data_IF_455208317403
#
_entry.id   IF_455208317403
#
_cell.length_a   1.000
_cell.length_b   1.000
_cell.length_c   1.000
_cell.angle_alpha   90.00
_cell.angle_beta   90.00
_cell.angle_gamma   90.00
#
_symmetry.space_group_name_H-M   'P 1'
#
loop_
_entity.id
_entity.type
_entity.pdbx_description
1 polymer ?
#
# COMPACT_ATOMS: atom_id res chain seq x y z
N UNK A 1 39.45 10.81 -10.29
CA UNK A 1 38.16 10.53 -10.65
C UNK A 1 37.10 11.09 -9.08
N UNK A 2 36.21 12.28 -9.40
CA UNK A 2 35.80 12.57 -8.94
C UNK A 2 34.27 11.52 -8.40
N UNK A 3 33.59 11.55 -7.79
CA UNK A 3 32.84 10.23 -7.10
C UNK A 3 32.19 11.54 -7.20
N UNK A 4 30.97 11.43 -8.21
CA UNK A 4 29.37 12.19 -8.62
C UNK A 4 28.55 10.57 -7.66
N UNK A 5 28.60 11.21 -6.33
CA UNK A 5 27.98 9.91 -5.28
C UNK A 5 26.66 9.85 -5.80
N UNK A 6 25.58 9.50 -5.90
CA UNK A 6 24.15 9.20 -5.69
C UNK A 6 23.69 10.64 -3.90
N UNK A 7 22.96 11.82 -4.99
CA UNK A 7 22.29 12.53 -4.22
C UNK A 7 21.20 12.66 -4.99
N UNK A 8 20.77 12.66 -6.17
CA UNK A 8 19.69 12.48 -7.07
C UNK A 8 18.59 12.07 -6.71
N UNK A 9 18.88 10.82 -6.36
CA UNK A 9 17.98 9.88 -6.46
C UNK A 9 17.52 9.65 -4.98
N UNK A 10 18.48 9.68 -4.56
CA UNK A 10 17.95 10.33 -2.95
C UNK A 10 17.56 11.46 -2.34
N UNK A 11 17.34 12.65 -3.23
CA UNK A 11 16.94 13.49 -2.75
C UNK A 11 15.29 13.43 -3.67
N UNK A 12 15.33 13.10 -4.88
CA UNK A 12 13.92 13.16 -4.93
C UNK A 12 12.55 11.89 -4.35
N UNK A 13 12.94 10.59 -3.85
CA UNK A 13 12.69 9.66 -2.80
C UNK A 13 12.25 10.50 -1.52
N UNK A 14 13.16 11.53 -0.83
CA UNK A 14 13.38 12.20 -0.24
C UNK A 14 12.03 13.30 -0.43
N UNK A 15 11.57 14.18 -1.41
CA UNK A 15 10.39 15.03 -2.07
C UNK A 15 9.42 14.14 -2.11
N UNK A 16 9.55 12.98 -2.76
CA UNK A 16 8.23 12.65 -2.62
C UNK A 16 7.51 11.80 -1.31
N UNK A 17 8.30 11.42 -0.47
CA UNK A 17 8.40 10.84 0.40
C UNK A 17 7.65 11.99 1.64
N UNK A 18 7.96 13.22 1.30
CA UNK A 18 7.10 14.58 2.16
C UNK A 18 6.22 14.97 1.28
N UNK A 19 5.60 14.97 0.51
CA UNK A 19 4.72 14.62 -0.42
C UNK A 19 3.74 13.74 -0.10
N UNK A 20 4.60 12.54 0.30
CA UNK A 20 3.29 11.53 0.87
C UNK A 20 2.80 11.64 2.43
N UNK A 21 3.17 12.31 2.70
CA UNK A 21 3.11 12.51 4.89
C UNK A 21 2.22 13.53 4.58
N UNK A 22 1.98 14.52 3.51
CA UNK A 22 1.08 15.68 3.24
C UNK A 22 -0.26 14.84 2.87
N UNK A 23 -0.04 14.38 2.08
CA UNK A 23 -1.49 13.35 1.28
C UNK A 23 -1.81 12.64 2.28
N UNK A 24 -1.20 12.11 3.54
CA UNK A 24 -1.56 11.14 4.23
C UNK A 24 -2.46 12.21 5.52
N UNK A 25 -1.60 13.56 5.66
CA UNK A 25 -2.17 14.65 6.81
C UNK A 25 -3.69 14.85 6.10
N UNK A 26 -3.62 15.04 4.99
CA UNK A 26 -5.24 15.22 4.31
C UNK A 26 -6.37 14.58 4.26
N UNK A 27 -5.16 13.47 3.75
CA UNK A 27 -6.42 11.99 4.21
C UNK A 27 -6.56 11.92 5.63
N UNK A 28 -5.93 11.51 6.84
CA UNK A 28 -5.99 11.50 8.38
C UNK A 28 -7.40 12.77 9.02
N UNK A 29 -7.10 13.99 7.74
CA UNK A 29 -7.91 15.12 8.58
C UNK A 29 -9.21 14.90 7.89
N UNK A 30 -8.91 14.42 6.65
CA UNK A 30 -10.61 14.12 6.53
C UNK A 30 -11.57 12.71 7.08
N UNK A 31 -10.35 11.95 7.64
CA UNK A 31 -11.10 10.74 8.26
C UNK A 31 -10.96 9.57 7.04
N UNK A 32 -10.37 9.73 6.14
CA UNK A 32 -10.32 8.67 4.97
C UNK A 32 -8.76 7.76 5.08
N UNK A 33 -9.29 6.53 4.93
CA UNK A 33 -8.02 5.70 5.28
C UNK A 33 -7.82 5.10 3.63
N UNK A 34 -6.02 4.99 3.40
CA UNK A 34 -5.75 4.87 1.95
C UNK A 34 -5.10 4.20 1.70
N UNK A 35 -5.72 2.87 0.91
CA UNK A 35 -5.01 1.64 0.43
C UNK A 35 -4.76 1.42 -0.81
N UNK A 36 -3.24 1.61 -0.77
CA UNK A 36 -3.12 1.12 -2.56
C UNK A 36 -2.63 -0.15 -2.75
N UNK A 37 -3.42 -0.73 -3.89
CA UNK A 37 -3.13 -1.74 -4.78
C UNK A 37 -1.94 -1.64 -5.99
N UNK A 38 -1.20 -2.66 -5.98
CA UNK A 38 0.15 -2.99 -6.49
C UNK A 38 0.66 -4.71 -7.63
N UNK A 39 0.45 -4.07 -8.47
CA UNK A 39 0.37 -5.54 -8.99
C UNK A 39 1.36 -5.39 -10.79
N UNK A 40 1.52 -6.48 -11.05
CA UNK A 40 2.35 -6.92 -12.34
C UNK A 40 0.76 -6.44 -13.08
N UNK A 41 1.04 -6.14 -14.67
CA UNK A 41 0.36 -5.85 -15.59
C UNK A 41 -0.65 -7.23 -15.39
N UNK A 42 -2.00 -7.06 -15.60
CA UNK A 42 -2.74 -8.14 -15.79
C UNK A 42 -3.12 -9.14 -14.84
N UNK A 43 -3.05 -8.81 -13.19
CA UNK A 43 -2.86 -9.50 -12.12
C UNK A 43 -4.68 -9.54 -11.71
N UNK A 44 -5.34 -8.26 -12.26
CA UNK A 44 -6.98 -8.81 -12.37
C UNK A 44 -7.68 -8.04 -11.10
N UNK A 45 -6.07 -6.65 -10.78
CA UNK A 45 -6.73 -5.32 -9.65
C UNK A 45 -8.38 -4.86 -10.02
N UNK A 46 -8.46 -4.54 -11.48
CA UNK A 46 -9.40 -3.98 -11.75
C UNK A 46 -10.96 -5.19 -11.20
N UNK A 47 -10.64 -6.38 -12.03
CA UNK A 47 -11.75 -7.28 -11.88
C UNK A 47 -11.81 -7.49 -10.13
N UNK A 48 -10.84 -7.36 -9.55
CA UNK A 48 -10.73 -7.78 -8.14
C UNK A 48 -11.78 -6.77 -7.56
N UNK A 49 -12.04 -5.21 -8.16
CA UNK A 49 -12.10 -4.14 -7.19
C UNK A 49 -13.32 -4.08 -7.91
N UNK A 50 -14.19 -4.62 -9.02
CA UNK A 50 -15.77 -4.86 -9.45
C UNK A 50 -16.28 -6.01 -8.88
N UNK A 51 -15.24 -6.50 -8.17
CA UNK A 51 -16.17 -7.85 -7.17
C UNK A 51 -16.52 -7.91 -5.58
N UNK A 52 -15.28 -7.07 -5.29
CA UNK A 52 -15.30 -6.38 -4.15
C UNK A 52 -16.07 -5.24 -4.06
N UNK A 53 -16.49 -4.08 -4.77
CA UNK A 53 -17.57 -3.33 -4.42
C UNK A 53 -19.17 -3.63 -5.10
N UNK A 54 -19.18 -4.41 -6.12
CA UNK A 54 -20.35 -4.91 -6.69
C UNK A 54 -21.30 -5.84 -5.63
N UNK A 55 -20.55 -6.61 -5.44
CA UNK A 55 -20.88 -8.06 -4.52
C UNK A 55 -21.05 -9.11 -5.40
N UNK A 56 -21.43 -10.41 -4.82
CA UNK A 56 -22.51 -11.52 -6.18
C UNK A 56 -23.73 -11.09 -6.23
N UNK A 57 -24.47 -11.87 -7.12
CA UNK A 57 -25.62 -11.84 -7.95
C UNK A 57 -26.45 -10.89 -7.28
N UNK A 58 -26.93 -9.35 -7.57
CA UNK A 58 -27.65 -8.77 -7.19
C UNK A 58 -27.12 -7.96 -6.05
N UNK A 59 -26.21 -7.19 -5.96
CA UNK A 59 -25.46 -6.34 -4.85
C UNK A 59 -25.65 -5.80 -3.61
N UNK A 60 -25.93 -7.20 -3.35
CA UNK A 60 -25.84 -7.95 -1.17
C UNK A 60 -24.50 -7.95 -1.14
N UNK A 61 -23.84 -7.74 0.05
CA UNK A 61 -22.53 -8.19 0.16
C UNK A 61 -21.31 -7.38 -0.70
N UNK A 62 -21.39 -6.61 -0.82
CA UNK A 62 -20.42 -5.55 -1.36
C UNK A 62 -19.78 -4.97 -0.50
N UNK A 63 -18.25 -4.57 -0.48
CA UNK A 63 -17.59 -3.81 -0.04
C UNK A 63 -18.09 -2.19 0.76
N UNK A 64 -19.32 -1.80 -0.08
CA UNK A 64 -19.49 -0.66 0.18
C UNK A 64 -21.23 -0.88 0.36
N UNK A 65 -21.44 -2.22 1.08
CA UNK A 65 -23.04 -2.91 1.21
C UNK A 65 -23.67 -1.58 2.46
N UNK A 66 -24.97 -2.24 3.51
CA UNK A 66 -24.97 -1.35 4.51
C UNK A 66 -24.11 -1.96 5.79
N UNK A 67 -24.14 -1.47 6.49
CA UNK A 67 -22.76 -1.10 7.75
C UNK A 67 -21.13 -1.49 7.01
N UNK A 68 -20.56 -1.46 5.81
CA UNK A 68 -19.69 -1.31 5.28
C UNK A 68 -18.96 -0.11 5.50
N UNK A 69 -17.93 0.25 4.97
CA UNK A 69 -16.96 1.53 4.58
C UNK A 69 -17.81 2.44 3.52
N UNK A 70 -18.09 3.30 3.17
CA UNK A 70 -18.80 4.43 1.84
C UNK A 70 -16.77 4.17 1.07
N UNK A 71 -16.87 3.41 0.26
CA UNK A 71 -15.54 3.62 -0.82
C UNK A 71 -15.45 4.75 -2.09
N UNK A 72 -14.10 5.08 -1.97
CA UNK A 72 -13.60 5.52 -3.54
C UNK A 72 -12.39 5.13 -4.24
N UNK A 73 -12.77 5.06 -5.44
CA UNK A 73 -11.33 4.64 -6.35
C UNK A 73 -10.16 6.00 -6.75
N UNK A 74 -9.42 5.97 -6.51
CA UNK A 74 -8.41 6.58 -7.35
C UNK A 74 -7.96 5.72 -8.42
N UNK A 75 -8.30 5.20 -9.85
CA UNK A 75 -7.50 4.77 -10.94
C UNK A 75 -6.19 5.63 -11.21
N UNK A 76 -5.59 4.91 -11.37
CA UNK A 76 -4.03 5.01 -11.74
C UNK A 76 -3.57 4.03 -13.19
N UNK A 77 -3.30 4.73 -14.40
CA UNK A 77 -3.06 3.95 -15.68
C UNK A 77 -1.77 4.88 -16.43
N UNK A 78 -0.92 4.39 -17.01
CA UNK A 78 -0.70 5.23 -18.22
C UNK A 78 -1.30 5.95 -19.02
N UNK A 79 -2.33 5.18 -19.63
CA UNK A 79 -2.61 5.96 -20.27
C UNK A 79 -4.41 5.66 -20.74
N UNK A 80 -5.27 6.13 -20.98
CA UNK A 80 -6.90 5.94 -21.10
C UNK A 80 -8.08 6.36 -19.96
N UNK A 81 -8.89 5.18 -19.59
CA UNK A 81 -10.04 5.09 -18.77
C UNK A 81 -10.32 4.14 -18.68
N UNK A 82 -10.21 3.08 -19.46
CA UNK A 82 -11.30 1.69 -19.35
C UNK A 82 -11.41 1.29 -18.38
N UNK A 83 -10.49 1.31 -17.65
CA UNK A 83 -10.49 0.38 -15.73
C UNK A 83 -11.55 1.54 -15.22
N UNK A 84 -11.38 2.58 -15.10
CA UNK A 84 -12.22 3.92 -14.67
C UNK A 84 -13.75 3.56 -14.91
N UNK A 85 -13.85 3.77 -16.45
CA UNK A 85 -15.30 3.24 -17.11
C UNK A 85 -15.35 2.12 -16.35
N UNK A 86 -15.00 1.00 -16.25
CA UNK A 86 -15.23 0.05 -15.65
C UNK A 86 -15.98 -0.30 -14.34
N UNK A 87 -15.08 0.64 -13.68
CA UNK A 87 -15.66 0.91 -12.13
C UNK A 87 -16.50 2.01 -12.24
N UNK A 88 -17.21 2.42 -13.09
CA UNK A 88 -17.96 3.87 -13.21
C UNK A 88 -19.85 3.62 -12.87
N UNK A 89 -19.87 1.56 -13.59
CA UNK A 89 -21.09 1.59 -13.24
C UNK A 89 -21.31 0.78 -11.66
N UNK A 90 -20.70 0.97 -10.98
CA UNK A 90 -21.02 0.62 -9.67
C UNK A 90 -21.43 1.36 -8.76
N UNK A 91 -21.40 2.64 -8.71
CA UNK A 91 -22.14 4.22 -8.34
C UNK A 91 -21.09 4.35 -7.07
N UNK A 92 -19.73 3.97 -6.94
CA UNK A 92 -18.62 4.49 -6.08
C UNK A 92 -18.11 5.70 -6.75
N UNK A 93 -17.58 6.72 -6.15
CA UNK A 93 -17.22 7.84 -6.66
C UNK A 93 -15.34 7.12 -7.19
N UNK A 94 -15.27 7.45 -8.56
CA UNK A 94 -14.08 7.02 -9.03
C UNK A 94 -13.39 8.27 -10.07
N UNK A 95 -12.55 8.68 -9.48
CA UNK A 95 -11.51 9.44 -10.16
C UNK A 95 -10.11 9.10 -10.71
N UNK A 96 -9.73 9.13 -12.31
CA UNK A 96 -9.03 8.92 -13.07
C UNK A 96 -8.05 9.79 -12.92
N UNK A 97 -6.60 9.07 -13.04
CA UNK A 97 -5.17 9.58 -13.07
C UNK A 97 -4.37 8.98 -14.18
N UNK A 98 -4.45 10.03 -15.15
CA UNK A 98 -3.13 9.20 -16.22
C UNK A 98 -1.60 9.69 -16.00
N UNK A 99 -0.54 8.87 -16.05
CA UNK A 99 0.66 8.85 -15.82
C UNK A 99 1.43 9.84 -17.17
N UNK A 100 0.52 9.58 -18.38
CA UNK A 100 1.17 10.48 -19.32
C UNK A 100 0.76 12.05 -19.44
N UNK A 101 -0.55 12.60 -18.69
CA UNK A 101 -0.41 13.70 -19.10
C UNK A 101 -0.33 14.28 -17.73
N UNK A 102 0.50 15.09 -18.91
CA UNK A 102 1.85 16.04 -17.47
C UNK A 102 2.57 15.01 -16.53
N UNK A 103 2.80 14.55 -16.43
CA UNK A 103 4.02 13.23 -15.67
C UNK A 103 4.25 12.44 -16.74
N UNK A 104 4.74 12.33 -18.14
CA UNK A 104 5.32 11.82 -18.90
C UNK A 104 5.48 10.25 -19.05
N UNK A 105 4.28 9.59 -18.54
CA UNK A 105 4.23 7.70 -19.05
C UNK A 105 4.69 7.04 -17.86
N UNK A 106 4.71 7.73 -16.67
CA UNK A 106 5.39 7.25 -15.35
C UNK A 106 4.79 5.62 -15.03
N UNK A 107 5.76 5.11 -14.92
CA UNK A 107 5.78 3.49 -14.66
C UNK A 107 5.00 3.08 -13.08
N UNK A 108 4.34 4.22 -12.45
CA UNK A 108 4.08 4.16 -11.06
C UNK A 108 3.27 5.53 -10.99
N UNK A 109 2.39 5.09 -9.84
CA UNK A 109 2.16 6.55 -9.20
C UNK A 109 3.04 6.89 -8.35
N UNK A 110 3.43 8.38 -8.12
CA UNK A 110 4.27 9.19 -7.50
C UNK A 110 2.99 9.90 -6.06
N UNK A 111 3.68 10.53 -5.30
CA UNK A 111 2.90 11.07 -4.35
C UNK A 111 2.14 12.54 -4.99
N UNK A 112 3.37 13.11 -5.74
CA UNK A 112 2.81 14.23 -6.18
C UNK A 112 1.07 14.58 -7.37
N UNK A 113 1.80 13.12 -7.74
CA UNK A 113 0.24 12.68 -8.83
C UNK A 113 -0.96 12.70 -8.28
N UNK A 114 -0.93 11.62 -6.96
CA UNK A 114 -2.35 11.37 -6.17
C UNK A 114 -2.47 12.95 -5.49
N UNK A 115 -0.95 13.43 -5.19
CA UNK A 115 -1.91 15.17 -4.90
C UNK A 115 -2.64 16.19 -5.40
N UNK A 116 -1.99 15.94 -7.13
CA UNK A 116 -2.98 16.75 -7.63
C UNK A 116 -4.39 16.28 -8.14
N UNK A 117 -5.18 14.86 -7.61
CA UNK A 117 -6.32 14.50 -7.65
C UNK A 117 -7.00 14.53 -6.65
N UNK A 118 -6.31 14.98 -5.84
CA UNK A 118 -7.42 15.36 -4.09
C UNK A 118 -7.95 16.19 -4.58
N UNK A 119 -8.66 17.31 -5.04
CA UNK A 119 -9.10 18.40 -5.38
C UNK A 119 -10.80 17.72 -5.93
N UNK A 120 -10.29 16.33 -6.78
CA UNK A 120 -11.28 15.89 -7.53
C UNK A 120 -11.98 14.59 -6.40
N UNK A 121 -10.99 14.30 -5.70
CA UNK A 121 -11.85 13.06 -4.64
C UNK A 121 -12.78 13.77 -3.72
N UNK A 122 -13.63 12.92 -3.22
CA UNK A 122 -14.65 13.60 -2.48
C UNK A 122 -15.15 12.95 -0.95
N UNK A 123 -12.96 13.48 -0.75
CA UNK A 123 -12.85 12.91 0.96
C UNK A 123 -14.16 13.14 1.94
N UNK A 124 -15.18 14.28 1.78
CA UNK A 124 -16.25 13.80 2.88
C UNK A 124 -16.80 13.10 3.21
N UNK A 125 -17.35 12.35 1.74
CA UNK A 125 -18.14 11.44 1.35
C UNK A 125 -17.44 9.69 1.44
N UNK A 126 -16.28 10.14 1.53
CA UNK A 126 -16.04 8.35 2.05
C UNK A 126 -15.15 8.24 2.90
N UNK A 127 -14.87 6.80 3.55
CA UNK A 127 -14.50 6.23 4.32
C UNK A 127 -12.73 5.79 3.92
N UNK A 128 -12.94 4.88 2.93
CA UNK A 128 -11.86 4.23 2.44
C UNK A 128 -11.77 4.53 1.02
N UNK A 129 -10.71 5.13 0.89
CA UNK A 129 -10.11 4.89 -1.04
C UNK A 129 -9.05 4.10 -1.03
N UNK A 130 -9.77 3.45 -2.17
CA UNK A 130 -8.63 2.42 -2.67
C UNK A 130 -7.91 3.48 -4.00
N UNK A 131 -6.41 3.33 -3.94
CA UNK A 131 -5.54 3.43 -5.00
C UNK A 131 -5.38 2.00 -5.79
N UNK A 132 -5.96 2.04 -6.97
CA UNK A 132 -5.37 1.18 -8.40
C UNK A 132 -4.08 1.45 -8.90
N UNK A 133 -2.99 1.26 -8.58
CA UNK A 133 -2.05 1.70 -9.02
C UNK A 133 -1.24 1.06 -10.18
N UNK A 134 -0.56 1.71 -11.27
CA UNK A 134 -0.09 1.13 -12.07
C UNK A 134 0.69 -0.51 -12.29
N UNK A 135 0.18 -0.78 -13.15
CA UNK A 135 0.75 -2.32 -13.65
C UNK A 135 2.11 -2.39 -13.40
N UNK A 136 2.83 -2.65 -12.46
CA UNK A 136 4.24 -2.59 -11.66
C UNK A 136 4.87 -3.52 -11.03
N UNK A 137 5.76 -4.44 -10.96
CA UNK A 137 6.02 -5.07 -9.96
C UNK A 137 7.62 -4.20 -9.69
N UNK A 138 8.38 -3.21 -10.29
CA UNK A 138 9.21 -2.50 -9.81
C UNK A 138 9.07 -1.19 -9.09
N UNK A 139 8.71 -0.41 -10.02
CA UNK A 139 8.26 0.90 -9.49
C UNK A 139 7.67 1.05 -8.53
N UNK A 140 6.00 0.83 -8.31
CA UNK A 140 5.54 1.38 -7.46
C UNK A 140 6.04 0.96 -5.73
N UNK A 141 6.90 0.13 -5.75
CA UNK A 141 7.37 -0.60 -4.34
C UNK A 141 8.48 0.73 -3.99
N UNK A 142 8.80 1.54 -4.44
CA UNK A 142 9.69 2.71 -3.95
C UNK A 142 8.55 3.43 -3.72
N UNK A 143 7.59 4.36 -4.01
CA UNK A 143 6.87 5.69 -4.02
C UNK A 143 5.79 5.33 -3.10
N UNK A 144 5.55 5.81 -2.02
CA UNK A 144 4.63 6.01 -1.32
C UNK A 144 3.57 7.36 -1.61
N UNK A 145 2.47 7.07 -1.65
CA UNK A 145 1.49 8.02 -2.26
C UNK A 145 0.52 8.52 -1.27
N UNK A 146 0.74 8.47 0.02
CA UNK A 146 -0.10 8.94 1.34
C UNK A 146 -0.95 7.55 1.51
N UNK A 147 -0.60 6.44 1.09
CA UNK A 147 -1.87 4.89 2.09
C UNK A 147 -1.48 5.05 3.37
N UNK A 148 -2.28 4.31 3.73
CA UNK A 148 -2.31 3.29 4.95
C UNK A 148 -1.92 1.59 5.31
N UNK A 149 -2.16 1.24 4.06
CA UNK A 149 -2.02 -0.14 3.95
C UNK A 149 -0.89 -0.36 2.20
N UNK A 150 -0.73 -1.20 1.82
CA UNK A 150 -0.22 -1.72 0.63
C UNK A 150 -0.61 -2.95 0.55
N UNK A 151 -1.35 -3.29 -0.81
CA UNK A 151 -2.10 -4.84 -0.91
C UNK A 151 -1.22 -4.75 -2.15
N UNK A 152 -0.48 -6.05 -2.40
CA UNK A 152 0.49 -6.45 -3.38
C UNK A 152 -0.61 -8.03 -3.94
N UNK A 153 -1.16 -7.51 -5.18
CA UNK A 153 -1.84 -8.23 -5.83
C UNK A 153 -0.77 -9.15 -7.07
N UNK A 154 -0.73 -10.59 -6.54
CA UNK A 154 0.54 -11.60 -7.49
C UNK A 154 -0.83 -12.33 -8.03
N UNK A 155 -0.55 -12.99 -9.75
CA UNK A 155 -1.43 -13.96 -9.94
C UNK A 155 -1.05 -15.89 -9.95
N UNK A 156 -1.51 -16.09 -10.02
CA UNK A 156 -1.19 -18.00 -10.15
C UNK A 156 -0.79 -18.22 -11.79
N UNK A 157 -1.20 -17.08 -12.97
CA UNK A 157 -0.42 -17.15 -14.50
C UNK A 157 1.15 -16.31 -14.22
N UNK A 158 1.19 -16.00 -13.20
CA UNK A 158 2.52 -15.42 -13.22
C UNK A 158 3.69 -16.22 -13.19
N UNK A 159 3.25 -17.45 -11.93
CA UNK A 159 4.24 -18.52 -11.48
C UNK A 159 4.63 -18.05 -9.99
N UNK A 160 5.23 -18.84 -9.45
CA UNK A 160 5.47 -19.14 -8.42
C UNK A 160 6.65 -18.28 -7.87
N UNK A 161 7.62 -17.67 -8.69
CA UNK A 161 8.91 -17.20 -8.40
C UNK A 161 8.65 -15.81 -8.15
N UNK A 162 8.20 -15.17 -7.95
CA UNK A 162 8.13 -13.66 -8.08
C UNK A 162 8.32 -13.23 -6.43
N UNK A 163 7.95 -13.86 -5.53
CA UNK A 163 8.52 -12.96 -4.51
C UNK A 163 9.99 -12.97 -4.39
N UNK A 164 10.43 -14.21 -4.58
CA UNK A 164 11.99 -13.76 -5.21
C UNK A 164 12.92 -13.48 -5.85
N UNK A 165 11.88 -12.61 -7.22
CA UNK A 165 12.65 -11.72 -8.23
C UNK A 165 12.20 -10.37 -8.08
N UNK A 166 11.19 -9.98 -7.03
CA UNK A 166 11.01 -8.94 -6.88
C UNK A 166 10.35 -8.65 -5.62
N UNK A 167 11.29 -8.68 -4.80
CA UNK A 167 11.50 -8.98 -3.56
C UNK A 167 10.95 -7.65 -2.63
N UNK A 168 11.37 -6.15 -3.24
CA UNK A 168 11.02 -4.93 -2.56
C UNK A 168 9.26 -5.21 -2.75
N UNK A 169 8.85 -4.78 -3.83
CA UNK A 169 7.15 -5.26 -3.52
C UNK A 169 6.79 -6.38 -2.73
N UNK A 170 7.10 -7.51 -2.44
CA UNK A 170 6.25 -8.13 -1.49
C UNK A 170 6.42 -7.57 0.06
N UNK A 171 8.23 -7.27 -0.16
CA UNK A 171 8.65 -6.60 1.81
C UNK A 171 7.57 -5.24 1.62
N UNK A 172 7.09 -4.52 1.19
CA UNK A 172 6.46 -3.12 1.33
C UNK A 172 5.10 -3.50 1.72
N UNK A 173 4.54 -4.63 1.71
CA UNK A 173 2.86 -5.02 1.84
C UNK A 173 2.80 -5.34 3.13
N UNK A 174 1.57 -5.04 3.29
CA UNK A 174 0.66 -5.94 4.85
C UNK A 174 -0.15 -6.81 4.30
N UNK A 175 -0.33 -7.10 2.67
CA UNK A 175 -1.39 -8.26 2.51
C UNK A 175 -0.67 -8.46 1.28
N UNK A 176 -0.43 -9.72 0.80
CA UNK A 176 -0.15 -10.36 -0.43
C UNK A 176 -1.56 -11.15 -0.98
N UNK A 177 -2.63 -10.69 -1.94
CA UNK A 177 -3.55 -11.25 -2.93
C UNK A 177 -3.01 -12.28 -3.43
N UNK A 178 -2.98 -13.31 -3.53
CA UNK A 178 -2.70 -14.30 -4.78
C UNK A 178 -4.24 -15.18 -5.85
N UNK A 179 -4.41 -14.19 -6.61
CA UNK A 179 -4.92 -14.31 -7.46
C UNK A 179 -5.22 -15.27 -8.57
N UNK A 180 -6.60 -15.50 -9.09
CA UNK A 180 -6.96 -16.19 -10.08
C UNK A 180 -6.59 -17.62 -9.90
N UNK A 181 -6.36 -18.18 -8.41
CA UNK A 181 -6.27 -19.47 -8.00
C UNK A 181 -7.56 -20.46 -8.78
N UNK A 182 -8.28 -20.33 -8.82
CA UNK A 182 -9.33 -20.93 -10.50
C UNK A 182 -8.54 -21.89 -11.68
N UNK A 183 -7.17 -21.11 -11.63
CA UNK A 183 -6.20 -21.51 -12.60
C UNK A 183 -5.41 -22.32 -12.48
N UNK A 184 -5.25 -23.06 -10.91
CA UNK A 184 -3.82 -23.74 -10.77
C UNK A 184 -3.69 -24.72 -11.08
N UNK A 185 -4.86 -25.50 -11.72
CA UNK A 185 -5.24 -27.11 -12.19
C UNK A 185 -4.41 -26.46 -13.74
N UNK A 186 -4.13 -25.26 -14.48
CA UNK A 186 -4.35 -25.24 -15.80
C UNK A 186 -2.92 -24.51 -15.56
N UNK A 187 -2.17 -24.29 -14.92
CA UNK A 187 -0.46 -23.70 -14.83
C UNK A 187 0.26 -24.42 -14.00
N UNK A 188 1.58 -24.63 -14.35
CA UNK A 188 2.96 -24.92 -13.72
C UNK A 188 2.60 -23.34 -12.12
N UNK A 189 1.94 -24.13 -11.36
CA UNK A 189 1.95 -23.10 -9.84
C UNK A 189 1.69 -23.84 -9.03
N UNK A 190 2.65 -23.95 -7.97
CA UNK A 190 2.45 -24.36 -6.61
C UNK A 190 2.29 -23.34 -5.30
N UNK A 191 1.69 -23.81 -4.90
CA UNK A 191 1.06 -22.92 -3.70
C UNK A 191 1.98 -22.74 -2.03
N UNK A 192 2.76 -24.09 -2.02
CA UNK A 192 3.24 -24.36 -1.17
C UNK A 192 4.78 -23.90 -1.26
N UNK A 193 5.28 -24.00 -2.70
CA UNK A 193 6.22 -23.04 -3.19
C UNK A 193 6.57 -21.69 -2.96
N UNK A 194 5.14 -20.93 -3.34
CA UNK A 194 4.84 -19.86 -3.42
C UNK A 194 5.09 -19.23 -1.73
N UNK A 195 4.31 -19.50 -1.03
CA UNK A 195 4.04 -19.88 0.36
C UNK A 195 5.43 -19.53 0.76
N UNK A 196 6.54 -20.53 1.27
CA UNK A 196 7.73 -20.47 1.32
C UNK A 196 8.81 -19.83 0.71
N UNK A 197 8.29 -18.86 -0.53
CA UNK A 197 9.19 -18.35 -1.23
C UNK A 197 8.81 -16.82 -0.52
N UNK A 198 7.14 -16.25 -0.46
CA UNK A 198 6.95 -15.31 0.29
C UNK A 198 7.04 -14.97 1.68
N UNK A 199 7.53 -15.92 2.60
CA UNK A 199 7.74 -16.17 3.92
C UNK A 199 9.36 -15.95 4.13
N UNK A 200 10.11 -16.53 2.72
CA UNK A 200 11.74 -15.91 3.03
C UNK A 200 11.70 -14.24 2.69
N UNK A 201 10.78 -14.01 1.61
CA UNK A 201 10.94 -12.48 1.44
C UNK A 201 10.63 -11.18 2.57
N UNK A 202 9.30 -11.83 3.54
CA UNK A 202 8.69 -10.98 4.19
C UNK A 202 7.75 -11.94 5.05
N UNK A 203 8.34 -12.66 6.47
CA UNK A 203 8.16 -13.73 7.32
C UNK A 203 7.16 -12.87 7.66
N UNK A 204 5.84 -13.70 7.88
CA UNK A 204 4.85 -13.40 8.30
C UNK A 204 3.61 -12.44 7.73
N UNK A 205 3.79 -12.22 6.25
CA UNK A 205 2.93 -11.51 5.87
C UNK A 205 1.82 -11.94 5.37
N UNK A 206 1.13 -11.59 5.79
CA UNK A 206 -0.75 -12.04 5.29
C UNK A 206 -0.86 -12.76 3.93
N UNK A 207 -1.24 -13.73 3.51
CA UNK A 207 -1.46 -14.21 2.43
C UNK A 207 -2.76 -14.80 2.11
N UNK A 208 -3.82 -14.11 0.96
CA UNK A 208 -4.97 -14.53 0.50
C UNK A 208 -4.68 -14.91 -0.41
N UNK A 209 -5.01 -16.44 -0.96
CA UNK A 209 -5.71 -16.81 -1.77
C UNK A 209 -6.95 -16.40 -2.60
N UNK A 210 -7.09 -15.51 -3.47
CA UNK A 210 -8.46 -15.44 -4.25
C UNK A 210 -8.53 -16.00 -5.88
N UNK A 211 -10.17 -15.76 -5.92
CA UNK A 211 -10.66 -15.59 -7.62
C UNK A 211 -11.61 -14.45 -7.39
N UNK A 212 -11.23 -13.77 -8.27
CA UNK A 212 -12.14 -12.84 -8.91
C UNK A 212 -13.46 -13.53 -9.58
N UNK A 213 -13.03 -14.10 -10.29
CA UNK A 213 -13.64 -15.31 -11.11
C UNK A 213 -15.04 -15.65 -10.63
N UNK A 214 -14.29 -16.67 -9.41
CA UNK A 214 -15.22 -17.54 -8.65
C UNK A 214 -16.59 -17.03 -7.50
N UNK A 215 -14.90 -16.11 -6.85
CA UNK A 215 -15.77 -15.47 -6.36
C UNK A 215 -14.85 -16.03 -4.50
N UNK A 216 -14.15 -17.29 -4.82
CA UNK A 216 -13.27 -17.63 -3.68
C UNK A 216 -12.38 -16.60 -3.16
N UNK A 217 -12.38 -16.46 -1.52
CA UNK A 217 -11.35 -15.53 -0.57
C UNK A 217 -12.12 -14.24 -0.66
N UNK A 218 -13.30 -13.82 -1.58
CA UNK A 218 -13.46 -12.23 -1.79
C UNK A 218 -14.35 -11.82 -0.18
N UNK A 219 -14.69 -12.55 0.04
CA UNK A 219 -15.20 -12.32 1.53
C UNK A 219 -14.66 -11.92 2.82
N UNK A 220 -12.97 -12.71 2.60
CA UNK A 220 -12.17 -12.28 3.54
C UNK A 220 -11.11 -11.39 3.55
N UNK A 221 -11.10 -11.39 2.00
CA UNK A 221 -10.49 -9.92 1.38
C UNK A 221 -11.40 -8.30 1.66
N UNK A 222 -13.11 -8.78 1.49
CA UNK A 222 -13.94 -7.61 1.41
C UNK A 222 -13.77 -7.09 3.49
N UNK A 223 -13.54 -8.40 4.11
CA UNK A 223 -13.76 -8.13 5.99
C UNK A 223 -11.86 -7.76 6.04
N UNK A 224 -11.06 -7.63 5.31
CA UNK A 224 -9.54 -7.16 5.37
C UNK A 224 -9.33 -5.74 5.25
N UNK A 225 -10.08 -5.74 3.86
CA UNK A 225 -10.37 -4.36 3.52
C UNK A 225 -11.07 -3.42 5.10
N UNK A 226 -12.40 -3.59 4.84
CA UNK A 226 -13.15 -3.00 6.39
C UNK A 226 -12.53 -2.84 7.54
N UNK A 227 -11.43 -3.86 7.59
CA UNK A 227 -10.78 -3.71 8.77
C UNK A 227 -9.33 -2.97 9.01
N UNK A 228 -9.58 -1.90 7.83
CA UNK A 228 -8.39 -1.53 7.75
C UNK A 228 -8.64 -0.04 8.60
N UNK A 229 -9.56 0.54 8.15
CA UNK A 229 -10.18 1.85 9.03
C UNK A 229 -10.66 1.80 10.19
N UNK A 230 -10.64 0.80 11.27
CA UNK A 230 -10.92 0.10 12.46
C UNK A 230 -9.77 0.02 13.15
N UNK A 231 -8.43 -0.53 12.49
CA UNK A 231 -6.73 -0.71 12.76
C UNK A 231 -6.84 1.13 13.13
N UNK A 232 -6.74 1.68 11.86
CA UNK A 232 -6.37 3.25 11.98
C UNK A 232 -7.07 3.56 13.09
N UNK A 233 -8.42 3.60 13.14
CA UNK A 233 -8.91 4.41 14.03
C UNK A 233 -8.47 3.88 15.78
N UNK A 234 -8.10 2.71 16.03
CA UNK A 234 -7.57 1.97 17.32
C UNK A 234 -6.09 2.67 17.26
N UNK A 235 -5.29 2.67 16.47
CA UNK A 235 -4.19 2.92 16.60
C UNK A 235 -4.02 4.87 16.94
N UNK A 236 -4.82 5.06 16.81
CA UNK A 236 -4.64 6.54 16.89
C UNK A 236 -5.36 6.93 18.41
N UNK A 237 -6.20 5.55 18.86
CA UNK A 237 -6.67 6.30 20.38
C UNK A 237 -6.04 5.48 20.93
N UNK A 238 -4.56 4.76 21.07
CA UNK A 238 -3.51 4.77 21.93
C UNK A 238 -2.79 5.92 22.16
N UNK A 239 -2.81 6.52 23.41
CA UNK A 239 -2.22 7.72 23.40
C UNK A 239 -0.64 7.49 23.37
N UNK A 240 0.09 8.12 22.81
CA UNK A 240 1.78 7.67 22.38
C UNK A 240 2.22 7.35 23.54
N UNK A 241 3.19 6.62 23.54
CA UNK A 241 3.66 6.52 24.47
C UNK A 241 4.71 6.87 24.97
N UNK A 242 4.67 7.22 26.68
CA UNK A 242 5.42 8.59 27.56
C UNK A 242 6.92 8.18 27.22
N UNK A 243 7.14 9.78 26.73
CA UNK A 243 8.67 9.53 26.73
C UNK A 243 9.40 8.47 27.53
N UNK A 244 10.47 8.26 27.10
CA UNK A 244 11.64 7.13 27.58
C UNK A 244 12.27 8.44 28.72
N UNK A 245 12.16 8.46 30.12
CA UNK A 245 12.32 8.89 31.15
C UNK A 245 14.35 9.39 30.23
N UNK A 246 14.51 11.25 30.87
CA UNK A 246 15.55 11.85 30.32
C UNK A 246 16.67 11.29 30.94
N UNK A 247 17.92 10.56 29.75
CA UNK A 247 18.85 10.09 30.20
C UNK A 247 19.32 10.42 31.35
N UNK A 248 19.76 9.40 32.40
CA UNK A 248 20.06 10.76 33.60
C UNK A 248 21.71 10.95 33.58
N UNK A 249 22.47 12.03 33.71
CA UNK A 249 23.25 12.67 33.89
C UNK A 249 24.50 11.69 33.70
N UNK A 250 25.47 12.10 32.99
CA UNK A 250 26.66 11.09 33.24
C UNK A 250 27.29 11.49 34.29
N UNK A 251 27.38 10.34 34.74
CA UNK A 251 28.40 9.70 36.91
C UNK A 251 29.66 10.95 36.89
N UNK A 252 29.63 11.56 37.39
CA UNK A 252 30.55 12.63 37.36
C UNK A 252 32.29 11.92 37.80
N UNK A 253 32.64 12.56 36.96
CA UNK A 253 34.27 11.90 36.77
C UNK A 253 35.00 11.70 38.25
N UNK A 254 35.66 10.55 38.88
CA UNK A 254 36.17 10.89 39.91
C UNK A 254 37.23 11.73 40.06
N UNK A 255 36.97 12.43 41.13
CA UNK A 255 37.80 13.68 41.40
C UNK A 255 39.32 13.06 41.16
N UNK A 256 40.16 13.57 40.65
CA UNK A 256 41.55 13.43 40.37
C UNK A 256 42.27 13.46 42.30
N UNK A 257 43.14 12.84 42.49
CA UNK A 257 43.92 12.45 43.35
C UNK A 257 44.50 13.94 44.17
N UNK A 258 44.48 14.36 45.45
CA UNK A 258 45.00 15.93 45.38
C UNK A 258 46.71 15.06 45.33
N UNK A 259 47.41 16.17 44.92
CA UNK A 259 48.75 16.07 44.93
C UNK A 259 49.28 15.80 46.65
N UNK A 260 50.38 15.07 46.58
CA UNK A 260 51.04 14.69 48.43
C UNK A 260 51.58 16.08 48.61
N UNK A 261 51.55 17.03 49.24
CA UNK A 261 52.42 17.82 49.71
C UNK A 261 53.51 17.27 50.48
N UNK A 262 54.73 17.84 49.85
CA UNK A 262 56.07 17.23 50.14
C UNK A 262 56.81 17.31 51.75
N UNK A 263 57.31 16.69 52.41
CA UNK A 263 58.17 17.40 53.20
C UNK A 263 60.16 16.88 53.32
N UNK A 264 60.31 18.45 53.51
CA UNK A 264 61.89 18.34 53.90
C UNK A 264 62.95 18.06 52.32
#
# INVERSE_FOLDING_TARGET
>A
MHRVKVRVVEDALDANNTIARANRADFDRAGVTVVNLMSAPGAGKTTLLERLLGGDDGGAGGLGGPGGPRVGVLEGDVQGSLDADRLAHLHVPVVQLNTDSGFGGECHLDANMVRSALPALPLEQIDLLIVENVGNLVCPAEFHVGEDARIMVSSVAEGDDKPLKYPLMFRTCELVVLNKVDLIEHVDFDLDRFAARLDAVHPGVALMPVSARTGEGLDELRAWLASVPERKARAAAVPPAAAPPAAAPPAAAPAAPAPAGGAV
#
